data_IF_788618737803
#
_entry.id   IF_788618737803
#
_cell.length_a   1.000
_cell.length_b   1.000
_cell.length_c   1.000
_cell.angle_alpha   90.00
_cell.angle_beta   90.00
_cell.angle_gamma   90.00
#
_symmetry.space_group_name_H-M   'P 1'
#
loop_
_entity.id
_entity.type
_entity.pdbx_description
1 polymer ?
#
# COMPACT_ATOMS: atom_id res chain seq x y z
N UNK A 1 -10.60 -34.50 -17.61
CA UNK A 1 -10.95 -33.77 -16.51
C UNK A 1 -9.57 -34.03 -15.35
N UNK A 2 -8.85 -34.48 -15.74
CA UNK A 2 -7.55 -34.19 -15.20
C UNK A 2 -6.79 -32.93 -15.21
N UNK A 3 -6.97 -32.08 -16.62
CA UNK A 3 -6.81 -30.80 -16.47
C UNK A 3 -7.47 -29.66 -15.81
N UNK A 4 -8.69 -30.28 -15.47
CA UNK A 4 -9.84 -29.00 -15.14
C UNK A 4 -9.37 -29.50 -13.49
N UNK A 5 -9.03 -30.46 -12.96
CA UNK A 5 -8.63 -30.93 -11.51
C UNK A 5 -7.45 -30.47 -11.03
N UNK A 6 -6.33 -30.48 -11.74
CA UNK A 6 -5.50 -29.76 -12.18
C UNK A 6 -5.13 -28.03 -11.78
N UNK A 7 -5.88 -27.75 -12.67
CA UNK A 7 -6.39 -26.21 -12.52
C UNK A 7 -6.72 -25.58 -11.21
N UNK A 8 -7.80 -27.15 -11.11
CA UNK A 8 -8.55 -26.51 -9.37
C UNK A 8 -7.54 -25.92 -8.72
N UNK A 9 -6.86 -27.39 -8.32
CA UNK A 9 -5.59 -27.25 -6.90
C UNK A 9 -4.38 -26.03 -7.30
N UNK A 10 -4.28 -25.33 -8.16
CA UNK A 10 -3.40 -24.62 -8.37
C UNK A 10 -4.37 -23.10 -8.30
N UNK A 11 -5.68 -23.67 -8.64
CA UNK A 11 -6.37 -22.19 -8.10
C UNK A 11 -6.66 -22.01 -6.31
N UNK A 12 -7.23 -23.34 -5.35
CA UNK A 12 -6.91 -23.51 -4.38
C UNK A 12 -5.86 -22.64 -3.68
N UNK A 13 -4.56 -23.36 -4.32
CA UNK A 13 -3.36 -23.02 -3.40
C UNK A 13 -3.00 -21.42 -3.52
N UNK A 14 -3.63 -21.02 -4.51
CA UNK A 14 -3.50 -19.15 -5.25
C UNK A 14 -4.21 -18.65 -4.45
N UNK A 15 -5.41 -19.47 -3.62
CA UNK A 15 -6.71 -18.43 -3.17
C UNK A 15 -5.76 -17.92 -1.27
N UNK A 16 -5.63 -19.68 -0.57
CA UNK A 16 -5.22 -19.58 0.00
C UNK A 16 -3.95 -18.69 0.61
N UNK A 17 -2.96 -18.57 -0.16
CA UNK A 17 -1.95 -17.62 -0.27
C UNK A 17 -2.25 -16.10 -0.53
N UNK A 18 -3.19 -15.62 -0.98
CA UNK A 18 -3.70 -14.44 -1.27
C UNK A 18 -4.43 -14.53 0.52
N UNK A 19 -5.67 -15.15 0.55
CA UNK A 19 -5.63 -15.15 2.47
C UNK A 19 -4.69 -14.73 3.50
N UNK A 20 -3.21 -15.68 3.12
CA UNK A 20 -2.16 -15.17 3.79
C UNK A 20 -1.99 -14.04 4.16
N UNK A 21 -1.27 -13.55 2.69
CA UNK A 21 -0.97 -12.27 2.20
C UNK A 21 -1.80 -11.23 2.73
N UNK A 22 -3.04 -11.35 2.67
CA UNK A 22 -3.89 -10.03 3.26
C UNK A 22 -3.65 -10.21 4.28
N UNK A 23 -3.48 -11.62 5.41
CA UNK A 23 -3.20 -11.35 6.52
C UNK A 23 -1.93 -10.52 6.99
N UNK A 24 -0.71 -11.00 6.32
CA UNK A 24 0.18 -10.12 6.36
C UNK A 24 0.14 -8.97 6.07
N UNK A 25 -0.23 -8.44 4.96
CA UNK A 25 -0.31 -7.11 4.94
C UNK A 25 -1.12 -6.28 5.90
N UNK A 26 -2.38 -6.81 6.29
CA UNK A 26 -3.14 -6.41 7.58
C UNK A 26 -2.57 -6.10 8.80
N UNK A 27 -1.21 -6.59 9.21
CA UNK A 27 -0.21 -6.31 10.65
C UNK A 27 0.28 -5.31 10.14
N UNK A 28 0.78 -5.44 8.76
CA UNK A 28 2.20 -4.43 8.28
C UNK A 28 0.88 -3.15 8.24
N UNK A 29 -0.33 -2.45 8.09
CA UNK A 29 -1.25 -1.89 8.19
C UNK A 29 -1.57 -1.39 9.63
N UNK A 30 -1.36 -2.54 10.18
CA UNK A 30 -1.70 -2.14 12.13
C UNK A 30 0.00 -1.53 12.81
N UNK A 31 1.01 -1.81 12.27
CA UNK A 31 2.18 -1.60 12.07
C UNK A 31 2.61 0.00 12.02
N UNK A 32 1.65 0.74 10.40
CA UNK A 32 2.13 1.74 9.75
C UNK A 32 0.95 2.60 10.81
N UNK A 33 -0.28 2.27 11.28
CA UNK A 33 -1.06 3.09 11.96
C UNK A 33 -0.47 3.41 13.32
N UNK A 34 0.53 2.56 14.13
CA UNK A 34 1.21 3.03 15.20
C UNK A 34 2.40 4.03 14.97
N UNK A 35 3.06 3.91 13.72
CA UNK A 35 4.37 4.67 13.31
C UNK A 35 3.21 6.12 13.27
N UNK A 36 2.22 5.92 12.55
CA UNK A 36 1.77 7.16 12.05
C UNK A 36 1.34 8.01 13.40
N UNK A 37 0.71 7.58 14.60
CA UNK A 37 0.23 7.94 15.71
C UNK A 37 1.32 8.47 16.29
N UNK A 38 2.91 7.77 16.62
CA UNK A 38 3.65 8.53 17.30
C UNK A 38 4.48 9.77 16.06
N UNK A 39 4.12 9.82 14.95
CA UNK A 39 4.50 10.53 14.05
C UNK A 39 3.70 11.88 14.59
N UNK A 40 2.28 11.79 14.68
CA UNK A 40 1.22 12.77 15.27
C UNK A 40 2.07 13.58 16.39
N UNK A 41 2.25 12.51 17.29
CA UNK A 41 2.41 13.14 18.48
C UNK A 41 4.28 14.09 18.78
N UNK A 42 5.04 13.15 17.63
CA UNK A 42 5.93 13.89 17.35
C UNK A 42 6.25 15.36 17.01
N UNK A 43 4.70 15.53 16.24
CA UNK A 43 4.46 16.93 15.29
C UNK A 43 3.83 17.70 16.30
N UNK A 44 2.99 16.98 17.32
CA UNK A 44 2.56 18.42 18.50
C UNK A 44 3.44 18.83 19.25
N UNK A 45 4.54 17.59 19.87
CA UNK A 45 5.61 18.37 20.37
C UNK A 45 6.54 19.24 19.46
N UNK A 46 7.01 19.07 18.18
CA UNK A 46 7.61 20.36 17.10
C UNK A 46 6.87 21.49 17.29
N UNK A 47 5.30 21.59 17.56
CA UNK A 47 4.28 22.88 17.63
C UNK A 47 4.39 23.53 18.60
N UNK A 48 4.29 22.74 19.85
CA UNK A 48 4.75 23.30 21.28
C UNK A 48 6.17 24.01 21.51
N UNK A 49 7.19 23.48 20.82
CA UNK A 49 8.28 23.97 20.93
C UNK A 49 8.74 25.16 19.82
N UNK A 50 7.90 25.13 18.94
CA UNK A 50 8.21 26.26 18.39
C UNK A 50 7.05 27.73 19.00
N UNK A 51 5.94 27.13 19.83
CA UNK A 51 5.48 28.37 20.04
C UNK A 51 6.50 28.57 21.44
N UNK A 52 7.20 28.13 22.26
CA UNK A 52 8.17 28.55 23.39
C UNK A 52 9.38 29.00 22.65
N UNK A 53 10.03 28.79 21.23
CA UNK A 53 10.72 29.31 21.12
C UNK A 53 10.17 31.06 20.06
N UNK A 54 8.52 31.20 19.99
CA UNK A 54 8.13 32.22 19.84
C UNK A 54 7.90 33.29 20.90
N UNK A 55 7.47 32.75 22.34
CA UNK A 55 7.58 33.34 23.18
C UNK A 55 9.12 33.84 23.85
N UNK A 56 9.85 32.94 23.80
CA UNK A 56 11.40 33.84 24.21
C UNK A 56 11.77 34.41 23.13
N UNK A 57 11.11 34.57 22.08
CA UNK A 57 11.86 35.72 20.62
C UNK A 57 10.95 37.16 21.15
N UNK A 58 9.75 36.91 21.49
CA UNK A 58 9.15 38.09 21.89
C UNK A 58 9.80 39.00 23.17
N UNK A 59 9.90 38.01 24.19
CA UNK A 59 10.49 38.34 25.77
C UNK A 59 12.07 38.99 25.57
N UNK A 60 12.72 38.01 24.86
CA UNK A 60 13.78 38.70 23.75
C UNK A 60 14.14 39.98 22.98
N UNK A 61 12.83 40.55 22.47
CA UNK A 61 12.51 42.17 22.07
C UNK A 61 12.37 42.54 22.76
N UNK A 62 11.42 42.56 23.70
CA UNK A 62 11.47 43.49 24.90
C UNK A 62 13.01 44.27 25.67
N UNK A 63 13.60 43.02 25.76
CA UNK A 63 15.16 43.49 26.04
C UNK A 63 15.38 44.41 25.51
N UNK A 64 15.77 44.05 24.04
CA UNK A 64 16.50 44.80 23.18
C UNK A 64 15.91 46.22 23.52
N UNK A 65 14.62 46.10 23.07
CA UNK A 65 13.57 47.53 23.25
C UNK A 65 14.31 48.49 24.46
N UNK A 66 14.28 47.80 25.38
CA UNK A 66 14.79 48.44 26.75
C UNK A 66 16.31 48.60 26.56
N UNK A 67 17.25 47.60 26.29
CA UNK A 67 18.68 48.42 25.70
C UNK A 67 18.85 49.32 24.59
N UNK A 68 17.77 49.69 23.52
CA UNK A 68 18.01 50.85 22.87
C UNK A 68 17.37 52.16 23.60
N UNK A 69 16.71 51.97 24.49
CA UNK A 69 15.86 53.16 25.28
C UNK A 69 17.23 53.52 26.09
N UNK A 70 17.63 52.23 26.89
CA UNK A 70 18.49 52.79 27.70
C UNK A 70 20.17 53.53 26.82
N UNK A 71 20.63 52.81 25.72
CA UNK A 71 21.11 53.99 24.71
C UNK A 71 20.77 55.20 24.39
N UNK A 72 19.48 55.84 24.29
CA UNK A 72 19.18 57.07 23.48
C UNK A 72 18.85 57.56 25.50
N UNK A 73 19.02 57.20 26.26
CA UNK A 73 18.86 58.08 27.91
C UNK A 73 20.80 58.20 27.96
N UNK A 74 21.16 57.46 27.78
CA UNK A 74 22.88 57.87 27.58
C UNK A 74 23.47 58.41 26.84
N UNK A 75 23.05 58.33 25.34
CA UNK A 75 23.23 59.44 24.64
C UNK A 75 22.74 61.03 24.62
N UNK A 76 21.78 60.91 25.17
CA UNK A 76 21.04 62.31 26.21
C UNK A 76 21.74 62.69 26.84
N UNK A 77 22.38 61.84 27.81
CA UNK A 77 23.19 62.44 29.06
C UNK A 77 24.79 62.85 28.48
N UNK A 78 25.15 62.36 27.51
CA UNK A 78 26.22 62.57 26.87
C UNK A 78 26.34 63.98 26.61
N UNK A 79 25.30 63.97 25.65
CA UNK A 79 25.23 65.53 24.98
C UNK A 79 24.79 66.54 26.24
N UNK A 80 24.12 66.42 27.14
CA UNK A 80 24.07 67.35 28.43
C UNK A 80 25.90 67.51 28.58
N UNK A 81 26.30 66.59 29.15
CA UNK A 81 27.46 66.57 29.67
C UNK A 81 28.64 67.47 28.90
N UNK A 82 28.24 67.22 27.45
CA UNK A 82 29.15 68.08 26.81
C UNK A 82 28.50 69.35 26.28
N UNK A 83 27.49 69.69 26.51
CA UNK A 83 27.20 71.20 26.74
C UNK A 83 27.69 71.74 28.13
N UNK A 84 27.43 71.47 29.02
CA UNK A 84 27.97 71.55 30.36
C UNK A 84 29.90 71.86 30.18
N UNK A 85 30.20 71.05 29.76
CA UNK A 85 32.07 70.51 29.07
C UNK A 85 32.19 72.13 28.48
N UNK A 86 31.59 72.72 27.53
CA UNK A 86 31.54 73.49 26.73
C UNK A 86 31.23 74.76 27.92
N UNK A 87 30.41 75.07 28.10
CA UNK A 87 30.32 76.07 29.55
C UNK A 87 31.31 76.01 30.29
N UNK A 88 31.82 75.19 30.87
CA UNK A 88 33.06 75.22 31.82
C UNK A 88 34.45 76.12 31.45
N UNK A 89 34.41 75.96 29.72
CA UNK A 89 35.57 76.29 29.01
C UNK A 89 36.93 75.63 29.21
N UNK A 90 38.40 76.29 29.51
CA UNK A 90 39.44 75.18 29.71
C UNK A 90 39.20 74.17 30.75
N UNK A 91 38.15 74.58 31.91
CA UNK A 91 38.18 73.81 32.81
C UNK A 91 37.05 72.08 32.66
N UNK A 92 36.76 72.30 31.35
CA UNK A 92 35.90 71.20 31.21
C UNK A 92 36.35 70.47 30.19
N UNK A 93 37.73 70.84 29.33
CA UNK A 93 38.20 69.90 28.34
C UNK A 93 38.33 68.72 28.43
N UNK A 94 38.49 68.52 29.91
CA UNK A 94 38.69 66.83 29.89
C UNK A 94 37.16 65.81 29.82
N UNK A 95 36.54 66.46 30.03
CA UNK A 95 34.92 65.72 30.93
C UNK A 95 34.34 65.78 29.43
N UNK A 96 34.45 66.81 28.28
CA UNK A 96 34.34 66.79 26.92
C UNK A 96 34.88 65.52 26.10
N UNK A 97 36.15 65.30 26.27
CA UNK A 97 36.90 63.84 25.18
C UNK A 97 35.57 63.19 25.71
N UNK A 98 35.66 62.92 27.29
CA UNK A 98 34.83 61.83 27.60
C UNK A 98 33.05 61.79 27.30
N UNK A 99 32.46 62.86 27.57
CA UNK A 99 31.31 62.93 26.90
C UNK A 99 31.24 62.31 25.37
N UNK A 100 32.07 62.88 24.59
CA UNK A 100 32.13 62.37 23.14
C UNK A 100 32.34 61.14 23.35
N UNK A 101 33.11 59.88 23.76
CA UNK A 101 33.55 58.78 24.15
C UNK A 101 32.01 58.21 24.53
N UNK A 102 31.57 58.21 25.47
CA UNK A 102 30.18 57.72 25.91
C UNK A 102 28.75 58.17 25.20
N UNK A 103 28.80 59.56 24.27
CA UNK A 103 27.99 59.34 23.34
C UNK A 103 28.18 58.74 21.99
N UNK A 104 29.75 58.32 21.41
CA UNK A 104 29.78 57.25 20.77
C UNK A 104 29.65 55.72 20.72
N UNK A 105 29.94 55.26 22.23
CA UNK A 105 29.40 53.95 22.93
C UNK A 105 27.80 54.13 23.03
N UNK A 106 27.03 55.29 23.23
CA UNK A 106 25.56 54.79 23.32
C UNK A 106 25.20 54.77 21.96
N UNK A 107 25.34 55.43 21.21
CA UNK A 107 25.25 55.49 19.13
C UNK A 107 25.48 54.13 18.92
N UNK A 108 26.58 53.46 19.43
CA UNK A 108 26.87 52.06 19.14
C UNK A 108 25.86 50.93 19.81
N UNK A 109 25.54 51.29 20.55
CA UNK A 109 24.70 50.30 21.55
C UNK A 109 23.38 50.23 20.98
N UNK A 110 22.89 51.52 20.84
CA UNK A 110 21.63 51.77 19.55
C UNK A 110 21.64 51.25 18.35
N UNK A 111 22.70 51.09 17.43
CA UNK A 111 22.92 50.47 16.43
C UNK A 111 22.81 48.77 16.37
N UNK A 112 23.55 48.18 17.32
CA UNK A 112 23.47 47.10 18.09
C UNK A 112 22.43 46.62 17.95
N UNK A 113 21.42 47.60 19.04
CA UNK A 113 20.19 46.81 19.32
C UNK A 113 19.20 46.87 18.42
N UNK A 114 19.27 47.74 17.30
CA UNK A 114 18.37 48.03 15.70
C UNK A 114 19.00 46.50 15.35
N UNK A 115 20.07 46.19 14.84
CA UNK A 115 20.44 44.96 14.64
C UNK A 115 20.02 43.96 14.51
N UNK A 116 19.81 43.96 16.03
CA UNK A 116 19.23 42.61 16.97
C UNK A 116 17.68 42.75 16.46
N UNK A 117 16.88 43.73 16.89
CA UNK A 117 15.42 44.00 16.50
C UNK A 117 15.22 43.27 15.30
N UNK A 118 16.23 43.30 14.12
CA UNK A 118 15.34 43.60 12.58
C UNK A 118 15.88 41.64 12.55
N UNK A 119 17.14 41.29 13.05
CA UNK A 119 16.96 39.73 13.49
C UNK A 119 16.00 38.83 14.32
N UNK A 120 15.51 39.35 15.18
CA UNK A 120 14.31 38.93 15.73
C UNK A 120 13.26 38.63 15.27
N UNK A 121 13.17 39.84 14.08
CA UNK A 121 11.40 40.04 13.62
C UNK A 121 11.95 38.78 12.20
N UNK A 122 13.03 38.65 11.58
CA UNK A 122 13.16 38.13 10.66
C UNK A 122 13.33 36.02 11.41
N UNK A 123 13.50 36.05 12.88
CA UNK A 123 12.98 35.04 13.40
C UNK A 123 11.66 34.54 13.76
N UNK A 124 11.36 35.65 13.82
CA UNK A 124 9.85 35.46 14.02
C UNK A 124 9.23 34.99 13.12
N UNK A 125 9.27 35.61 11.82
CA UNK A 125 8.26 35.22 10.54
C UNK A 125 9.03 33.80 9.98
N UNK A 126 10.26 33.41 10.57
CA UNK A 126 10.86 31.75 10.05
C UNK A 126 9.99 31.21 11.23
N UNK A 127 9.87 31.22 12.01
CA UNK A 127 9.04 30.22 13.12
C UNK A 127 7.66 30.05 12.69
N UNK A 128 7.18 31.54 12.49
CA UNK A 128 5.50 31.46 12.05
C UNK A 128 5.54 30.37 10.59
N UNK A 129 5.85 30.79 9.57
CA UNK A 129 6.64 29.83 8.55
C UNK A 129 6.87 28.35 8.76
N UNK A 130 7.43 27.97 9.82
CA UNK A 130 7.85 26.80 10.24
C UNK A 130 6.32 26.10 10.99
N UNK A 131 5.44 26.49 11.53
CA UNK A 131 4.33 26.59 12.31
C UNK A 131 3.45 26.18 11.25
N UNK A 132 3.39 26.90 10.26
CA UNK A 132 2.69 26.67 8.76
C UNK A 132 2.42 25.07 8.87
N UNK A 133 4.74 24.83 7.93
CA UNK A 133 4.68 24.44 7.23
C UNK A 133 4.52 22.79 8.23
N UNK A 134 4.69 22.61 9.43
CA UNK A 134 3.57 21.88 10.45
C UNK A 134 2.79 21.23 10.10
N UNK A 135 1.63 22.15 10.25
CA UNK A 135 0.34 22.17 10.72
C UNK A 135 -0.18 21.35 8.61
N UNK A 136 0.72 21.83 7.58
CA UNK A 136 0.31 21.11 6.57
C UNK A 136 0.78 19.55 6.52
N UNK A 137 2.18 19.65 7.09
CA UNK A 137 2.30 18.03 7.37
C UNK A 137 1.31 17.36 7.99
N UNK A 138 0.93 17.99 9.42
CA UNK A 138 -0.24 17.02 10.46
C UNK A 138 -1.44 16.80 9.71
N UNK A 139 -2.18 18.00 8.37
CA UNK A 139 -3.53 17.76 7.50
C UNK A 139 -2.69 16.25 6.85
N UNK A 140 -1.33 16.00 6.43
CA UNK A 140 -0.97 14.87 5.30
C UNK A 140 -0.85 13.39 6.00
N UNK A 141 -0.74 13.89 7.37
CA UNK A 141 -0.66 12.54 7.77
C UNK A 141 -1.92 12.34 8.72
N UNK A 142 -3.01 12.64 8.91
CA UNK A 142 -4.42 12.72 9.30
C UNK A 142 -4.72 12.27 7.70
N UNK A 143 -4.60 12.72 6.60
CA UNK A 143 -4.74 11.82 5.38
C UNK A 143 -4.79 10.64 5.06
N UNK A 144 -3.13 10.42 5.49
CA UNK A 144 -2.95 8.91 5.49
C UNK A 144 -3.32 7.71 6.35
N UNK A 145 -3.02 8.46 7.40
CA UNK A 145 -4.12 7.18 8.38
C UNK A 145 -5.25 7.32 8.12
N UNK A 146 -6.13 7.95 7.43
CA UNK A 146 -7.35 7.13 7.00
C UNK A 146 -7.49 6.43 5.98
N UNK A 147 -6.39 6.84 4.84
CA UNK A 147 -5.83 5.91 3.92
C UNK A 147 -5.54 4.16 4.18
N UNK A 148 -4.68 3.84 5.04
CA UNK A 148 -4.18 3.30 6.13
C UNK A 148 -5.75 2.28 6.75
N UNK A 149 -6.56 2.72 7.37
CA UNK A 149 -7.32 3.02 7.86
C UNK A 149 -8.64 1.94 6.35
N UNK A 150 -8.44 2.62 5.73
CA UNK A 150 -9.20 2.46 4.45
C UNK A 150 -8.69 0.98 3.93
N UNK A 151 -7.38 1.15 3.91
CA UNK A 151 -6.88 -0.44 3.05
C UNK A 151 -6.78 -1.32 4.22
N UNK A 152 -6.57 -1.58 5.76
CA UNK A 152 -6.99 -2.44 6.34
C UNK A 152 -8.01 -3.15 6.11
N UNK A 153 -9.41 -2.08 6.07
CA UNK A 153 -10.86 -2.96 6.06
C UNK A 153 -10.65 -3.62 4.46
N UNK A 154 -10.41 -3.07 3.45
CA UNK A 154 -9.86 -3.65 2.01
C UNK A 154 -9.54 -5.24 2.25
N UNK A 155 -8.50 -5.14 3.15
CA UNK A 155 -7.16 -6.30 3.28
C UNK A 155 -8.21 -7.61 3.74
N UNK A 156 -9.00 -7.28 4.99
CA UNK A 156 -10.09 -7.82 5.56
C UNK A 156 -10.61 -8.77 4.99
N UNK A 157 -11.15 -7.80 3.92
CA UNK A 157 -12.23 -8.22 2.60
C UNK A 157 -11.42 -8.93 2.14
N UNK A 158 -10.34 -8.79 1.15
CA UNK A 158 -9.45 -9.91 0.41
C UNK A 158 -9.56 -11.04 1.35
N UNK A 159 -9.16 -11.09 2.55
CA UNK A 159 -8.97 -11.75 3.42
C UNK A 159 -10.50 -12.76 3.48
N UNK A 160 -11.46 -12.60 3.79
CA UNK A 160 -13.05 -13.23 3.93
C UNK A 160 -13.17 -13.93 2.86
N UNK A 161 -13.27 -13.14 1.72
CA UNK A 161 -13.46 -13.18 0.39
C UNK A 161 -12.29 -14.16 -0.47
N UNK A 162 -11.24 -14.60 0.00
CA UNK A 162 -10.53 -15.38 -0.14
C UNK A 162 -10.73 -16.63 0.19
N UNK A 163 -11.18 -16.78 1.78
CA UNK A 163 -11.49 -18.03 2.62
C UNK A 163 -12.81 -18.75 1.94
N UNK A 164 -14.09 -17.80 1.60
CA UNK A 164 -15.09 -18.26 0.92
C UNK A 164 -14.86 -18.66 -0.98
N UNK A 165 -13.71 -18.28 -1.06
CA UNK A 165 -13.84 -18.59 -2.36
C UNK A 165 -13.24 -20.29 -1.97
N UNK A 166 -12.08 -20.46 -1.27
CA UNK A 166 -11.20 -21.61 -0.85
C UNK A 166 -12.57 -22.76 -0.67
N UNK A 167 -13.21 -22.54 -0.17
CA UNK A 167 -14.71 -23.22 0.30
C UNK A 167 -15.48 -23.16 -0.75
N UNK A 168 -15.86 -22.63 -1.76
CA UNK A 168 -15.95 -22.70 -2.83
C UNK A 168 -15.76 -23.82 -3.63
N UNK A 169 -13.95 -23.44 -4.04
CA UNK A 169 -13.58 -24.60 -4.47
C UNK A 169 -13.66 -26.01 -4.23
N UNK A 170 -13.51 -25.92 -2.58
CA UNK A 170 -13.89 -27.65 -2.67
C UNK A 170 -15.11 -28.32 -3.37
N UNK A 171 -15.92 -27.14 -2.98
CA UNK A 171 -17.18 -27.85 -3.59
C UNK A 171 -17.18 -28.02 -4.99
N UNK A 172 -16.38 -27.01 -6.29
CA UNK A 172 -16.48 -27.37 -7.29
C UNK A 172 -15.36 -28.76 -7.59
N UNK A 173 -14.36 -29.01 -6.45
CA UNK A 173 -13.53 -30.23 -6.57
C UNK A 173 -14.68 -31.13 -6.63
N UNK A 174 -15.29 -31.14 -5.24
CA UNK A 174 -16.40 -32.61 -5.39
C UNK A 174 -16.94 -32.38 -6.68
N UNK A 175 -17.48 -31.95 -7.19
CA UNK A 175 -18.48 -31.94 -8.59
C UNK A 175 -17.67 -32.33 -9.47
N UNK A 176 -16.59 -31.64 -9.75
CA UNK A 176 -15.35 -32.55 -10.74
C UNK A 176 -15.11 -33.93 -10.87
N UNK A 177 -15.37 -34.73 -9.68
CA UNK A 177 -14.67 -35.98 -8.88
C UNK A 177 -15.82 -36.77 -9.30
N UNK A 178 -16.92 -36.48 -9.13
CA UNK A 178 -18.30 -36.69 -9.28
C UNK A 178 -18.31 -37.32 -11.14
N UNK A 179 -18.14 -36.23 -11.83
CA UNK A 179 -18.16 -35.62 -13.19
C UNK A 179 -17.14 -36.96 -13.79
N UNK A 180 -16.11 -37.13 -13.28
CA UNK A 180 -15.01 -38.12 -13.50
C UNK A 180 -15.64 -39.64 -13.56
N UNK A 181 -16.24 -40.24 -11.76
CA UNK A 181 -16.86 -41.18 -12.16
C UNK A 181 -17.64 -41.76 -13.28
N UNK A 182 -18.56 -40.59 -13.24
CA UNK A 182 -20.02 -40.86 -14.33
C UNK A 182 -19.34 -40.89 -15.87
N UNK A 183 -18.06 -39.90 -15.71
CA UNK A 183 -17.41 -39.97 -17.55
C UNK A 183 -16.14 -41.77 -17.40
N UNK A 184 -16.25 -42.25 -16.61
CA UNK A 184 -15.58 -43.46 -15.92
C UNK A 184 -16.13 -44.30 -16.79
N UNK A 185 -17.56 -44.52 -15.58
CA UNK A 185 -18.69 -45.21 -16.08
C UNK A 185 -19.30 -45.29 -17.33
N UNK A 186 -19.75 -44.23 -17.75
CA UNK A 186 -20.20 -43.79 -19.28
C UNK A 186 -19.25 -44.95 -20.75
N UNK A 187 -17.83 -44.35 -20.42
CA UNK A 187 -16.71 -45.35 -20.82
C UNK A 187 -17.03 -46.88 -20.81
N UNK A 188 -17.11 -47.52 -19.80
CA UNK A 188 -17.04 -48.52 -19.97
C UNK A 188 -18.50 -49.05 -20.00
N UNK A 189 -19.21 -48.46 -19.77
CA UNK A 189 -20.99 -48.90 -20.36
C UNK A 189 -21.05 -49.34 -22.13
N UNK A 190 -19.96 -48.02 -22.56
CA UNK A 190 -20.06 -48.09 -24.11
C UNK A 190 -19.50 -49.11 -24.72
N UNK A 191 -18.25 -49.62 -24.33
CA UNK A 191 -17.39 -50.96 -24.07
C UNK A 191 -17.74 -51.66 -23.66
N UNK A 192 -18.92 -51.90 -22.88
CA UNK A 192 -19.91 -52.93 -22.93
C UNK A 192 -20.91 -53.19 -24.13
N UNK A 193 -21.65 -52.05 -24.32
CA UNK A 193 -22.28 -51.96 -25.05
C UNK A 193 -21.92 -52.35 -26.86
N UNK A 194 -20.73 -52.00 -26.68
CA UNK A 194 -19.60 -52.21 -28.14
C UNK A 194 -19.95 -53.88 -28.29
N UNK A 195 -18.98 -54.41 -26.89
CA UNK A 195 -19.08 -56.00 -27.07
C UNK A 195 -20.79 -56.70 -27.34
N UNK A 196 -21.75 -56.21 -26.83
CA UNK A 196 -23.28 -56.52 -27.18
C UNK A 196 -23.81 -56.90 -28.33
N UNK A 197 -23.14 -55.45 -29.06
CA UNK A 197 -22.65 -55.42 -30.31
C UNK A 197 -22.74 -55.82 -31.59
N UNK A 198 -21.03 -56.17 -31.02
CA UNK A 198 -20.54 -57.30 -31.68
C UNK A 198 -20.65 -58.82 -31.31
N UNK A 199 -21.54 -59.11 -30.02
CA UNK A 199 -21.98 -60.82 -29.83
C UNK A 199 -23.18 -60.96 -30.55
N UNK A 200 -24.04 -59.75 -30.96
CA UNK A 200 -26.08 -59.38 -31.92
C UNK A 200 -25.22 -59.54 -33.13
N UNK A 201 -23.98 -58.91 -33.76
CA UNK A 201 -23.71 -59.21 -34.80
C UNK A 201 -23.32 -61.09 -35.50
N UNK A 202 -22.86 -61.54 -34.59
CA UNK A 202 -22.22 -63.01 -34.61
C UNK A 202 -23.22 -63.65 -34.68
N UNK A 203 -24.05 -63.35 -33.53
CA UNK A 203 -25.67 -64.16 -33.86
C UNK A 203 -26.49 -64.14 -34.60
N UNK A 204 -27.17 -63.04 -35.48
CA UNK A 204 -27.29 -62.40 -36.30
C UNK A 204 -26.94 -63.33 -37.81
N UNK A 205 -26.04 -63.58 -37.99
CA UNK A 205 -24.71 -63.93 -38.65
C UNK A 205 -24.89 -65.51 -38.74
N UNK A 206 -24.73 -66.15 -37.54
CA UNK A 206 -25.25 -67.54 -37.08
C UNK A 206 -26.34 -67.89 -37.37
N UNK A 207 -27.70 -67.10 -37.24
CA UNK A 207 -29.24 -66.95 -37.88
C UNK A 207 -29.44 -67.02 -39.59
N UNK A 208 -28.71 -66.46 -40.05
CA UNK A 208 -28.35 -66.21 -41.08
C UNK A 208 -27.78 -67.45 -42.30
N UNK A 209 -26.63 -67.96 -42.17
CA UNK A 209 -26.25 -69.19 -42.48
C UNK A 209 -27.67 -70.36 -41.97
N UNK A 210 -27.88 -70.12 -40.57
CA UNK A 210 -28.84 -71.01 -40.65
C UNK A 210 -30.01 -71.31 -41.23
N UNK A 211 -30.50 -70.72 -41.57
CA UNK A 211 -31.82 -69.88 -43.06
C UNK A 211 -31.30 -70.44 -43.90
N UNK A 212 -30.18 -70.20 -44.24
CA UNK A 212 -29.60 -70.18 -45.47
C UNK A 212 -29.37 -71.96 -46.23
N UNK A 213 -28.97 -72.73 -45.12
CA UNK A 213 -28.81 -74.44 -44.70
C UNK A 213 -30.00 -74.54 -45.12
N UNK A 214 -31.33 -73.78 -44.50
CA UNK A 214 -32.50 -74.51 -44.17
C UNK A 214 -33.34 -74.41 -45.82
N UNK A 215 -32.63 -73.05 -46.03
CA UNK A 215 -33.80 -72.68 -47.98
C UNK A 215 -32.88 -73.80 -48.83
N UNK A 216 -31.60 -73.76 -48.76
CA UNK A 216 -31.31 -74.87 -49.36
C UNK A 216 -31.59 -76.48 -49.26
N UNK A 217 -32.24 -77.02 -47.82
CA UNK A 217 -32.43 -78.29 -47.56
C UNK A 217 -34.00 -78.46 -48.42
N UNK A 218 -34.94 -76.89 -48.43
CA UNK A 218 -36.31 -76.72 -48.58
C UNK A 218 -36.22 -77.09 -50.17
N UNK A 219 -35.54 -76.11 -50.85
CA UNK A 219 -35.53 -76.29 -52.37
C UNK A 219 -35.03 -77.30 -53.05
N UNK A 220 -34.76 -78.44 -52.09
CA UNK A 220 -34.87 -79.67 -52.40
C UNK A 220 -33.02 -79.38 -53.46
N UNK A 221 -32.44 -81.04 -52.86
CA UNK A 221 -30.99 -81.05 -53.49
C UNK A 221 -30.79 -81.47 -54.62
N UNK A 222 -30.46 -80.25 -55.67
CA UNK A 222 -29.59 -80.15 -56.55
C UNK A 222 -28.26 -79.59 -56.65
N UNK A 223 -27.07 -80.29 -55.84
CA UNK A 223 -25.94 -80.24 -55.60
C UNK A 223 -25.28 -78.73 -56.41
N UNK A 224 -24.53 -77.79 -55.44
CA UNK A 224 -23.84 -77.52 -55.58
C UNK A 224 -22.90 -77.31 -54.65
N UNK A 225 -21.50 -78.10 -54.20
CA UNK A 225 -20.94 -77.74 -52.76
C UNK A 225 -19.83 -76.43 -52.65
N UNK A 226 -20.03 -75.64 -51.68
CA UNK A 226 -19.09 -74.45 -51.60
C UNK A 226 -18.23 -75.30 -51.45
N UNK A 227 -17.24 -75.96 -51.21
CA UNK A 227 -16.03 -76.15 -50.92
C UNK A 227 -14.88 -76.28 -52.50
N UNK A 228 -15.62 -75.96 -53.45
CA UNK A 228 -14.92 -76.09 -55.01
C UNK A 228 -14.28 -74.90 -55.57
N UNK A 229 -14.54 -73.23 -54.39
CA UNK A 229 -14.24 -72.08 -55.52
C UNK A 229 -12.51 -71.99 -54.41
N UNK A 230 -11.82 -72.40 -53.55
CA UNK A 230 -10.82 -72.17 -53.65
C UNK A 230 -9.70 -72.98 -53.95
N UNK A 231 -9.50 -73.34 -54.59
CA UNK A 231 -8.60 -73.95 -55.33
C UNK A 231 -8.52 -73.43 -57.21
N UNK A 232 -9.00 -72.27 -57.56
CA UNK A 232 -8.75 -72.09 -58.66
C UNK A 232 -8.27 -70.62 -59.27
N UNK A 233 -7.62 -69.93 -57.77
CA UNK A 233 -6.75 -68.49 -58.22
C UNK A 233 -5.81 -68.71 -57.20
N UNK A 234 -4.67 -69.62 -57.43
CA UNK A 234 -3.29 -68.96 -57.08
C UNK A 234 -2.69 -69.77 -58.38
N UNK A 235 -2.30 -69.20 -58.96
CA UNK A 235 -1.46 -69.22 -60.05
C UNK A 235 -1.64 -67.94 -61.24
#
# INVERSE_FOLDING_TARGET
>A
IDETSTSLEVVSSMTARNSENAFAANDLMLQANKVMADSNRAMQELIDAMKEISETNEETHKIIKTIDEIAFQTNLLALNAAVEAARAGEAGSGFAVVADEVRSLAMRAASAAKVTSDLLEDTRNRVSKGVELVGVTENAFKSALEITDKTAILLNDISSASKEQHAGMDNVTKAVRELDQVTQQNASEAEQAAGIAEDMEKQSEMLNRHITTLVHLVKGGNGIDPNNRDQKLIA
#
